data_IF_929111686734
#
_entry.id   IF_929111686734
#
_cell.length_a   1.000
_cell.length_b   1.000
_cell.length_c   1.000
_cell.angle_alpha   90.00
_cell.angle_beta   90.00
_cell.angle_gamma   90.00
#
_symmetry.space_group_name_H-M   'P 1'
#
loop_
_entity.id
_entity.type
_entity.pdbx_description
1 polymer ?
#
# COMPACT_ATOMS: atom_id res chain seq x y z
N UNK A 1 -11.38 -2.20 -3.23
CA UNK A 1 -10.54 -1.31 -3.80
C UNK A 1 -10.44 -0.12 -2.15
N UNK A 2 -9.10 0.01 -2.16
CA UNK A 2 -9.06 0.98 -0.90
C UNK A 2 -8.57 2.71 -1.37
N UNK A 3 -9.55 3.51 -1.21
CA UNK A 3 -9.32 4.59 -1.05
C UNK A 3 -8.38 5.35 -0.62
N UNK A 4 -7.38 6.35 -0.94
CA UNK A 4 -6.38 6.87 0.07
C UNK A 4 -7.40 7.94 0.09
N UNK A 5 -7.86 7.95 1.91
CA UNK A 5 -8.71 9.45 2.05
C UNK A 5 -7.69 10.23 2.88
N UNK A 6 -6.87 9.93 3.14
CA UNK A 6 -5.88 10.67 3.39
C UNK A 6 -5.66 12.21 2.40
N UNK A 7 -5.59 13.74 3.01
CA UNK A 7 -5.61 14.73 2.58
C UNK A 7 -4.16 14.79 2.04
N UNK A 8 -2.45 14.45 2.34
CA UNK A 8 -1.65 14.08 2.34
C UNK A 8 -0.68 12.54 1.62
N UNK A 9 -0.24 12.94 0.51
CA UNK A 9 0.43 11.59 0.49
C UNK A 9 1.32 11.07 1.63
N UNK A 10 1.24 9.80 1.37
CA UNK A 10 1.31 8.74 2.78
C UNK A 10 2.58 8.03 2.16
N UNK A 11 3.87 7.57 2.85
CA UNK A 11 4.42 6.15 2.52
C UNK A 11 3.67 5.09 3.31
N UNK A 12 3.65 4.18 2.15
CA UNK A 12 3.27 2.72 2.56
C UNK A 12 4.35 2.13 4.02
N UNK A 13 5.01 2.24 3.96
CA UNK A 13 6.34 1.99 5.17
C UNK A 13 5.49 2.59 6.47
N UNK A 14 4.90 3.54 6.63
CA UNK A 14 4.42 4.43 7.33
C UNK A 14 3.03 4.08 7.90
N UNK A 15 2.25 4.18 7.03
CA UNK A 15 1.04 3.74 6.51
C UNK A 15 0.81 2.60 7.58
N UNK A 16 1.67 1.46 7.18
CA UNK A 16 1.32 0.04 7.76
C UNK A 16 2.47 -0.23 8.57
N UNK A 17 3.35 0.49 9.00
CA UNK A 17 4.41 0.13 10.33
C UNK A 17 4.03 -1.45 10.77
N UNK A 18 3.04 -1.24 11.38
CA UNK A 18 2.72 -2.90 11.99
C UNK A 18 1.96 -3.70 11.67
N UNK A 19 1.97 -3.83 10.56
CA UNK A 19 1.32 -5.13 9.60
C UNK A 19 1.88 -5.14 8.16
N UNK A 20 3.09 -4.42 8.01
CA UNK A 20 3.92 -4.73 6.46
C UNK A 20 4.23 -6.50 6.72
N UNK A 21 4.33 -7.02 7.44
CA UNK A 21 4.42 -8.55 7.58
C UNK A 21 2.74 -9.19 7.04
N UNK A 22 1.85 -8.51 7.19
CA UNK A 22 0.84 -9.56 6.81
C UNK A 22 0.68 -8.78 5.42
N UNK A 23 1.20 -8.02 4.44
CA UNK A 23 1.08 -7.35 3.19
C UNK A 23 1.46 -8.18 2.31
N UNK A 24 0.99 -8.75 1.22
CA UNK A 24 1.59 -9.69 0.57
C UNK A 24 1.79 -8.82 -0.97
N UNK A 25 1.64 -8.05 -1.12
CA UNK A 25 1.56 -6.96 -2.65
C UNK A 25 0.54 -5.92 -2.51
N UNK A 26 0.79 -4.54 -3.04
CA UNK A 26 0.41 -3.00 -2.83
C UNK A 26 0.72 -2.90 -4.76
N UNK A 27 -0.16 -2.69 -5.51
CA UNK A 27 -0.37 -2.64 -6.90
C UNK A 27 -0.97 -0.92 -6.72
N UNK A 28 -0.64 -0.45 -7.73
CA UNK A 28 -1.52 1.21 -8.53
C UNK A 28 -2.65 0.01 -9.21
N UNK A 29 -3.82 0.56 -8.89
CA UNK A 29 -5.20 0.57 -9.94
C UNK A 29 -4.42 0.79 -11.38
N UNK A 30 -3.84 1.77 -11.60
CA UNK A 30 -3.65 2.52 -12.95
C UNK A 30 -2.46 3.00 -12.89
N UNK A 31 -1.36 1.81 -13.35
CA UNK A 31 0.50 1.89 -13.05
C UNK A 31 0.88 0.77 -13.34
N UNK A 32 1.86 0.74 -13.26
CA UNK A 32 3.08 -0.05 -13.25
C UNK A 32 4.01 -0.19 -12.08
N UNK A 33 3.89 1.01 -11.16
CA UNK A 33 4.42 0.58 -9.30
C UNK A 33 3.69 -0.23 -8.53
N UNK A 34 4.56 -0.99 -8.05
CA UNK A 34 4.14 -2.29 -7.37
C UNK A 34 5.18 -2.63 -5.89
N UNK A 35 4.47 -2.86 -4.58
CA UNK A 35 5.44 -3.18 -3.71
C UNK A 35 4.87 -4.81 -3.53
N UNK A 36 5.65 -5.22 -3.73
CA UNK A 36 6.20 -6.83 -3.62
C UNK A 36 7.34 -7.52 -2.35
N UNK A 37 7.33 -7.15 -1.10
CA UNK A 37 8.42 -7.41 -0.15
C UNK A 37 8.77 -9.49 -0.49
N UNK A 38 7.91 -10.26 -0.46
CA UNK A 38 8.50 -11.25 -0.58
C UNK A 38 9.01 -11.42 -2.10
N UNK A 39 9.04 -10.79 -3.17
CA UNK A 39 10.05 -10.65 -4.49
C UNK A 39 11.05 -9.59 -4.29
N UNK A 40 10.91 -8.93 -3.28
CA UNK A 40 12.24 -7.63 -3.15
C UNK A 40 11.59 -6.65 -4.33
N UNK A 41 10.47 -6.63 -5.14
CA UNK A 41 10.10 -5.39 -5.68
C UNK A 41 9.87 -4.23 -4.87
N UNK A 42 10.10 -2.90 -4.86
CA UNK A 42 9.59 -1.55 -4.37
C UNK A 42 9.52 -0.21 -5.21
N UNK A 43 8.82 -0.54 -6.07
CA UNK A 43 8.96 0.59 -7.09
C UNK A 43 7.75 1.81 -6.63
N UNK A 44 6.84 1.05 -5.93
CA UNK A 44 5.91 1.60 -5.00
C UNK A 44 5.83 2.06 -3.81
N UNK A 45 6.57 3.58 -3.20
CA UNK A 45 6.82 3.73 -1.59
C UNK A 45 5.37 4.13 -1.26
N UNK A 46 5.20 5.34 -1.77
CA UNK A 46 4.13 6.26 -1.36
C UNK A 46 3.13 6.20 -2.01
N UNK A 47 1.96 6.08 -1.67
CA UNK A 47 0.26 6.14 -1.86
C UNK A 47 0.15 7.83 -1.68
N UNK A 48 -0.26 8.08 -3.28
CA UNK A 48 -0.45 8.95 -3.63
C UNK A 48 -1.91 9.85 -2.93
N UNK A 49 -2.58 10.68 -2.85
CA UNK A 49 -3.94 10.97 -2.59
C UNK A 49 -4.43 11.03 -4.50
N UNK A 50 -5.80 11.06 -4.24
CA UNK A 50 -6.72 10.75 -5.42
C UNK A 50 -6.48 9.60 -6.50
N UNK A 51 -5.35 8.73 -5.85
CA UNK A 51 -5.00 7.44 -6.95
C UNK A 51 -5.71 6.05 -6.00
N UNK A 52 -6.06 5.30 -6.68
CA UNK A 52 -6.30 3.98 -5.95
C UNK A 52 -5.17 2.86 -5.99
N UNK A 53 -5.70 2.07 -5.08
CA UNK A 53 -4.40 0.38 -5.11
C UNK A 53 -4.97 -0.69 -4.95
N UNK A 54 -4.57 -1.04 -5.30
CA UNK A 54 -4.82 -3.03 -5.09
C UNK A 54 -4.04 -3.38 -4.12
N UNK A 55 -4.32 -3.57 -3.05
CA UNK A 55 -3.92 -4.26 -1.60
C UNK A 55 -4.59 -5.57 -1.40
N UNK A 56 -3.36 -6.64 -1.02
CA UNK A 56 -3.52 -8.30 -1.26
C UNK A 56 -3.11 -8.12 0.24
N UNK A 57 -3.65 -8.44 1.37
CA UNK A 57 -3.17 -8.97 2.58
C UNK A 57 -3.43 -10.37 2.83
N UNK A 58 -2.37 -10.97 3.72
CA UNK A 58 -2.81 -12.18 4.01
C UNK A 58 -3.74 -12.45 5.19
N UNK A 59 -3.53 -11.28 6.17
CA UNK A 59 -4.77 -11.68 7.28
C UNK A 59 -5.32 -9.95 7.18
N UNK A 60 -6.87 -10.15 7.08
CA UNK A 60 -7.18 -8.89 7.78
C UNK A 60 -6.62 -8.01 8.75
N UNK A 61 -6.16 -6.52 8.73
CA UNK A 61 -5.53 -5.68 9.87
C UNK A 61 -6.59 -4.41 9.98
N UNK A 62 -6.84 -3.52 10.84
CA UNK A 62 -7.42 -2.52 11.02
C UNK A 62 -6.28 -1.57 10.64
N UNK A 63 -6.14 -0.09 9.85
CA UNK A 63 -5.39 0.63 9.66
C UNK A 63 -5.61 2.07 10.33
N UNK A 64 -4.67 2.94 11.24
CA UNK A 64 -5.76 3.79 11.72
C UNK A 64 -4.68 4.80 10.82
N UNK A 65 -5.57 5.89 9.93
CA UNK A 65 -5.18 7.01 9.19
C UNK A 65 -5.32 8.47 10.14
#
# INVERSE_FOLDING_TARGET
MFPVLSTTDVQITTLFQNNLEDIIIIKEAIGSNLFWPAAGVSTLDTLNVGRAYLIKVGEGFSVDY
#
